data_IF_686140306996
#
_entry.id   IF_686140306996
#
_cell.length_a   1.000
_cell.length_b   1.000
_cell.length_c   1.000
_cell.angle_alpha   90.00
_cell.angle_beta   90.00
_cell.angle_gamma   90.00
#
_symmetry.space_group_name_H-M   'P 1'
#
loop_
_entity.id
_entity.type
_entity.pdbx_description
1 polymer ?
#
# COMPACT_ATOMS: atom_id res chain seq x y z
N UNK A 1 84.93 -26.14 -16.23
CA UNK A 1 84.22 -25.49 -14.84
C UNK A 1 82.72 -24.71 -14.80
N UNK A 2 82.19 -25.36 -15.06
CA UNK A 2 80.41 -25.39 -15.19
C UNK A 2 79.43 -25.68 -14.35
N UNK A 3 80.11 -26.64 -13.25
CA UNK A 3 78.82 -27.40 -12.33
C UNK A 3 79.05 -26.55 -11.11
N UNK A 4 79.70 -25.94 -10.87
CA UNK A 4 79.69 -24.88 -9.44
C UNK A 4 79.17 -23.82 -9.37
N UNK A 5 78.74 -22.94 -10.79
CA UNK A 5 77.97 -21.84 -11.00
C UNK A 5 76.27 -22.01 -10.79
N UNK A 6 75.54 -23.21 -11.20
CA UNK A 6 74.62 -23.54 -11.26
C UNK A 6 73.71 -23.97 -10.08
N UNK A 7 74.83 -24.54 -9.26
CA UNK A 7 74.42 -25.05 -7.40
C UNK A 7 73.97 -23.51 -6.89
N UNK A 8 75.12 -22.26 -7.09
CA UNK A 8 74.71 -20.75 -6.46
C UNK A 8 73.59 -20.17 -6.77
N UNK A 9 73.30 -20.10 -7.99
CA UNK A 9 72.19 -19.62 -8.80
C UNK A 9 70.81 -20.80 -7.96
N UNK A 10 70.79 -21.83 -8.20
CA UNK A 10 69.18 -22.79 -6.87
C UNK A 10 69.24 -22.48 -6.05
N UNK A 11 70.31 -22.11 -4.88
CA UNK A 11 70.38 -22.04 -3.74
C UNK A 11 70.00 -20.44 -3.65
N UNK A 12 70.57 -19.53 -4.48
CA UNK A 12 69.75 -18.14 -4.39
C UNK A 12 68.37 -18.01 -4.70
N UNK A 13 67.55 -18.73 -5.68
CA UNK A 13 66.43 -18.44 -5.71
C UNK A 13 65.53 -19.17 -4.72
N UNK A 14 66.03 -20.65 -4.06
CA UNK A 14 64.78 -20.76 -2.64
C UNK A 14 65.33 -20.07 -1.79
N UNK A 15 66.58 -19.10 -1.17
CA UNK A 15 65.93 -18.36 -0.80
C UNK A 15 65.24 -17.00 -0.60
N UNK A 16 65.02 -16.60 -1.72
CA UNK A 16 64.24 -16.03 -2.18
C UNK A 16 62.95 -16.12 -2.11
N UNK A 17 62.43 -17.30 -2.49
CA UNK A 17 61.25 -18.14 -2.26
C UNK A 17 60.94 -18.14 -0.80
N UNK A 18 62.00 -19.12 0.06
CA UNK A 18 61.98 -18.69 1.65
C UNK A 18 61.33 -17.51 2.17
N UNK A 19 62.36 -16.62 2.50
CA UNK A 19 62.21 -15.08 2.52
C UNK A 19 60.44 -14.44 2.24
N UNK A 20 60.12 -14.80 1.02
CA UNK A 20 59.15 -14.50 1.05
C UNK A 20 57.88 -15.08 1.29
N UNK A 21 57.89 -16.70 1.93
CA UNK A 21 57.08 -16.97 2.10
C UNK A 21 57.41 -16.54 3.98
N UNK A 22 58.29 -16.93 4.62
CA UNK A 22 58.31 -16.42 5.97
C UNK A 22 57.63 -14.72 6.05
N UNK A 23 57.98 -13.87 5.16
CA UNK A 23 57.33 -12.89 5.15
C UNK A 23 55.95 -12.83 5.32
N UNK A 24 55.31 -13.49 4.80
CA UNK A 24 53.54 -13.86 4.78
C UNK A 24 53.38 -14.74 6.18
N UNK A 25 53.94 -15.33 6.54
CA UNK A 25 53.47 -15.71 7.82
C UNK A 25 53.76 -14.85 9.13
N UNK A 26 55.09 -14.08 9.08
CA UNK A 26 55.43 -13.69 10.28
C UNK A 26 54.27 -12.05 10.35
N UNK A 27 53.78 -11.60 9.83
CA UNK A 27 52.91 -10.48 9.73
C UNK A 27 51.24 -10.51 9.10
N UNK A 28 50.60 -11.75 9.11
CA UNK A 28 49.57 -11.38 8.47
C UNK A 28 48.50 -10.89 8.87
N UNK A 29 48.28 -10.24 10.04
CA UNK A 29 48.23 -8.91 10.46
C UNK A 29 48.17 -7.58 8.78
N UNK A 30 49.76 -6.92 8.51
CA UNK A 30 50.06 -6.42 7.42
C UNK A 30 49.81 -7.01 5.91
N UNK A 31 49.64 -8.20 5.89
CA UNK A 31 49.06 -8.71 4.43
C UNK A 31 47.65 -8.38 4.55
N UNK A 32 46.98 -8.93 5.25
CA UNK A 32 45.06 -8.49 5.27
C UNK A 32 45.23 -6.97 5.21
N UNK A 33 46.12 -6.17 5.84
CA UNK A 33 45.76 -4.50 5.64
C UNK A 33 46.03 -3.87 4.20
N UNK A 34 47.13 -4.73 4.13
CA UNK A 34 47.67 -3.95 2.47
C UNK A 34 46.85 -4.95 1.13
N UNK A 35 45.91 -5.45 1.23
CA UNK A 35 45.26 -6.65 0.33
C UNK A 35 44.08 -6.26 0.31
N UNK A 36 43.49 -6.24 1.49
CA UNK A 36 41.83 -6.53 1.88
C UNK A 36 40.95 -4.79 1.97
N UNK A 37 42.13 -4.39 2.32
CA UNK A 37 41.68 -3.12 2.74
C UNK A 37 41.32 -2.26 1.69
N UNK A 38 41.87 -1.99 0.49
CA UNK A 38 41.84 -1.35 -0.64
C UNK A 38 40.94 -2.24 -1.82
N UNK A 39 40.43 -3.21 -1.45
CA UNK A 39 39.21 -4.00 -2.01
C UNK A 39 37.79 -3.81 -1.39
N UNK A 40 38.01 -3.77 -0.49
CA UNK A 40 36.93 -3.35 0.82
C UNK A 40 36.00 -2.14 0.71
N UNK A 41 37.00 -0.80 0.52
CA UNK A 41 36.82 0.49 0.20
C UNK A 41 35.46 0.27 -1.22
N UNK A 42 36.21 0.02 -2.18
CA UNK A 42 35.20 0.23 -3.46
C UNK A 42 33.59 -0.89 -3.15
N UNK A 43 34.05 -1.89 -2.69
CA UNK A 43 32.47 -2.92 -2.32
C UNK A 43 31.46 -1.66 -1.52
N UNK A 44 32.62 -1.17 -0.06
CA UNK A 44 31.81 -0.87 0.50
C UNK A 44 31.09 0.33 -0.27
N UNK A 45 31.88 1.46 -0.91
CA UNK A 45 31.26 2.72 -1.40
C UNK A 45 30.45 2.32 -2.81
N UNK A 46 30.56 1.33 -3.76
CA UNK A 46 29.74 0.59 -4.29
C UNK A 46 28.07 0.25 -3.46
N UNK A 47 28.43 -0.42 -2.04
CA UNK A 47 27.11 -0.87 -1.57
C UNK A 47 26.31 0.66 -1.04
N UNK A 48 27.20 1.53 -0.50
CA UNK A 48 26.42 3.13 0.11
C UNK A 48 25.46 3.42 -1.64
N UNK A 49 26.76 3.62 -2.71
CA UNK A 49 26.02 3.78 -3.99
C UNK A 49 24.41 2.95 -4.16
N UNK A 50 24.40 2.10 -4.11
CA UNK A 50 23.35 1.01 -3.76
C UNK A 50 22.18 1.24 -3.06
N UNK A 51 22.76 1.53 -1.80
CA UNK A 51 21.80 1.86 -0.89
C UNK A 51 21.19 3.46 -1.44
N UNK A 52 22.17 4.33 -1.35
CA UNK A 52 21.81 5.67 -1.91
C UNK A 52 20.97 6.10 -3.21
N UNK A 53 20.95 4.69 -4.30
CA UNK A 53 20.08 4.85 -5.47
C UNK A 53 18.71 3.89 -5.03
N UNK A 54 18.95 3.11 -3.98
CA UNK A 54 17.61 2.15 -3.53
C UNK A 54 16.65 3.45 -2.45
N UNK A 55 17.05 4.84 -2.02
CA UNK A 55 16.64 5.71 -1.46
C UNK A 55 15.59 6.67 -1.88
N UNK A 56 16.26 6.35 -3.20
CA UNK A 56 16.11 7.80 -4.13
C UNK A 56 14.47 7.11 -5.18
N UNK A 57 14.32 5.99 -5.16
CA UNK A 57 13.29 5.37 -6.01
C UNK A 57 12.05 5.09 -5.11
N UNK A 58 11.80 5.52 -3.88
CA UNK A 58 10.17 5.30 -3.18
C UNK A 58 9.36 5.71 -3.99
N UNK A 59 8.82 5.30 -4.67
CA UNK A 59 7.39 5.92 -5.19
C UNK A 59 6.82 6.57 -3.95
N UNK A 60 6.38 8.12 -4.81
CA UNK A 60 5.56 8.96 -3.41
C UNK A 60 3.88 8.51 -3.17
N UNK A 61 3.88 7.59 -2.18
CA UNK A 61 2.61 6.58 -1.56
C UNK A 61 1.76 7.88 -1.05
N UNK A 62 1.33 9.12 -1.77
CA UNK A 62 0.39 10.30 -1.92
C UNK A 62 -0.31 9.48 -3.30
N UNK A 63 -1.08 8.83 -2.94
CA UNK A 63 -2.15 7.93 -4.20
C UNK A 63 -3.01 6.64 -3.22
N UNK A 64 -4.10 6.54 -3.13
CA UNK A 64 -4.97 5.31 -3.39
C UNK A 64 -4.93 4.73 -2.24
N UNK A 65 -5.78 4.83 -1.26
CA UNK A 65 -6.65 3.97 -0.23
C UNK A 65 -7.70 4.87 -0.43
N UNK A 66 -8.97 4.19 -1.33
CA UNK A 66 -10.34 4.90 -1.25
C UNK A 66 -11.17 4.23 -1.49
N UNK A 67 -11.70 4.32 -0.20
CA UNK A 67 -12.72 3.23 0.49
C UNK A 67 -14.09 4.14 0.24
N UNK A 68 -14.69 3.00 -0.68
CA UNK A 68 -15.92 3.65 -1.34
C UNK A 68 -16.45 5.11 -1.19
N UNK A 69 -17.00 5.76 -2.65
CA UNK A 69 -17.58 7.20 -2.72
C UNK A 69 -18.72 7.71 -1.51
N UNK A 70 -18.89 9.08 -1.12
CA UNK A 70 -18.97 9.22 -0.10
C UNK A 70 -20.97 8.90 -0.42
N UNK A 71 -21.87 8.31 0.12
CA UNK A 71 -23.72 7.75 -0.27
C UNK A 71 -23.70 9.61 -0.01
N UNK A 72 -24.78 10.11 -0.85
CA UNK A 72 -25.99 11.06 -0.26
C UNK A 72 -26.53 11.27 1.05
N UNK A 73 -26.70 9.63 1.41
CA UNK A 73 -26.69 9.35 2.88
C UNK A 73 -26.00 9.94 3.96
N UNK A 74 -25.14 10.32 3.51
CA UNK A 74 -23.65 10.46 4.66
C UNK A 74 -24.41 11.65 5.15
N UNK A 75 -24.18 11.56 6.83
CA UNK A 75 -24.78 12.80 7.27
C UNK A 75 -24.00 14.27 7.24
N UNK A 76 -24.81 15.20 6.84
CA UNK A 76 -24.04 16.46 6.81
C UNK A 76 -23.21 17.07 7.86
N UNK A 77 -23.47 17.02 9.22
CA UNK A 77 -23.44 16.69 10.16
C UNK A 77 -21.54 16.40 10.82
N UNK A 78 -21.36 15.14 9.50
CA UNK A 78 -20.40 14.41 10.24
C UNK A 78 -19.21 14.93 8.55
N UNK A 79 -19.75 15.82 8.14
CA UNK A 79 -18.53 16.34 6.47
C UNK A 79 -17.58 16.81 7.36
N UNK A 80 -17.17 17.42 8.19
CA UNK A 80 -16.23 17.96 8.53
C UNK A 80 -15.09 16.64 9.06
N UNK A 81 -15.41 15.55 9.67
CA UNK A 81 -15.07 14.58 10.06
C UNK A 81 -13.99 13.36 8.94
N UNK A 82 -14.92 14.05 7.78
CA UNK A 82 -14.94 13.12 6.74
C UNK A 82 -13.11 13.05 6.16
N UNK A 83 -12.50 14.20 5.88
CA UNK A 83 -10.75 14.38 6.33
C UNK A 83 -10.37 13.28 7.65
N UNK A 84 -10.58 13.09 8.11
CA UNK A 84 -10.12 12.74 9.35
C UNK A 84 -10.30 11.11 9.17
N UNK A 85 -11.51 10.88 9.05
CA UNK A 85 -11.65 9.35 8.49
C UNK A 85 -11.06 8.77 7.81
N UNK A 86 -11.06 9.52 6.53
CA UNK A 86 -10.39 9.16 5.33
C UNK A 86 -8.44 9.11 5.91
N UNK A 87 -7.78 9.90 6.03
CA UNK A 87 -6.67 9.92 6.59
C UNK A 87 -6.39 8.76 7.89
N UNK A 88 -6.77 8.70 8.10
CA UNK A 88 -6.96 7.66 9.85
C UNK A 88 -6.94 6.08 9.02
N UNK A 89 -8.03 6.16 8.21
CA UNK A 89 -8.75 5.02 7.37
C UNK A 89 -7.31 4.86 6.74
N UNK A 90 -6.69 5.53 5.81
CA UNK A 90 -5.48 5.17 5.46
C UNK A 90 -3.87 4.64 5.99
N UNK A 91 -3.74 5.74 6.81
CA UNK A 91 -2.72 5.33 7.64
C UNK A 91 -2.97 4.02 8.43
N UNK A 92 -3.96 3.58 8.41
CA UNK A 92 -3.83 2.18 9.56
C UNK A 92 -4.58 0.81 8.70
N UNK A 93 -5.04 1.58 7.68
CA UNK A 93 -5.53 0.74 6.49
C UNK A 93 -6.88 -0.15 6.81
N UNK A 94 -8.10 0.76 7.67
CA UNK A 94 -9.32 0.65 8.03
C UNK A 94 -10.09 1.71 7.02
N UNK A 95 -11.21 0.86 6.60
CA UNK A 95 -12.22 1.60 5.84
C UNK A 95 -13.04 3.01 6.38
N UNK A 96 -12.77 3.96 5.96
CA UNK A 96 -13.32 5.03 6.42
C UNK A 96 -14.84 4.84 6.89
N UNK A 97 -15.78 4.50 6.15
CA UNK A 97 -16.82 4.57 6.53
C UNK A 97 -17.43 3.65 7.65
N UNK A 98 -16.33 2.44 8.50
CA UNK A 98 -16.43 2.17 10.02
C UNK A 98 -16.03 2.79 10.41
N UNK A 99 -14.84 3.73 10.58
CA UNK A 99 -14.74 4.59 11.50
C UNK A 99 -15.65 5.99 11.69
N UNK A 100 -16.42 6.38 10.47
CA UNK A 100 -17.67 7.28 10.22
C UNK A 100 -18.92 6.51 11.33
N UNK A 101 -18.62 5.01 10.76
CA UNK A 101 -20.00 4.16 11.47
C UNK A 101 -19.97 4.04 12.95
N UNK A 102 -18.43 4.12 13.36
CA UNK A 102 -18.19 3.77 14.70
C UNK A 102 -18.71 5.36 15.54
N UNK A 103 -18.01 6.32 15.35
CA UNK A 103 -18.62 7.69 15.61
C UNK A 103 -19.72 8.41 15.94
N UNK A 104 -20.84 7.66 14.32
CA UNK A 104 -22.45 7.73 14.59
C UNK A 104 -22.82 6.80 15.79
N UNK A 105 -22.44 5.53 15.81
CA UNK A 105 -22.96 4.44 16.80
C UNK A 105 -22.53 5.28 18.59
N UNK A 106 -21.13 6.23 18.94
CA UNK A 106 -20.93 6.15 19.94
C UNK A 106 -21.37 7.43 20.53
N UNK A 107 -21.07 8.18 19.92
CA UNK A 107 -21.50 9.62 20.44
C UNK A 107 -22.32 10.31 19.32
N UNK A 108 -22.58 10.16 17.68
CA UNK A 108 -23.86 11.11 17.12
C UNK A 108 -23.01 11.87 16.68
N UNK A 109 -21.68 11.41 16.56
CA UNK A 109 -20.55 12.74 15.71
C UNK A 109 -20.25 13.63 16.46
N UNK A 110 -19.73 13.43 18.25
CA UNK A 110 -19.86 14.23 19.51
C UNK A 110 -20.87 14.92 20.00
N UNK A 111 -21.96 14.39 19.16
CA UNK A 111 -23.31 15.04 19.70
C UNK A 111 -23.69 14.68 21.06
N UNK A 112 -23.18 13.74 21.46
CA UNK A 112 -23.29 12.75 23.24
C UNK A 112 -21.89 12.55 23.30
N UNK A 113 -21.58 13.42 24.61
CA UNK A 113 -20.16 12.84 24.97
C UNK A 113 -20.00 12.42 26.09
N UNK A 114 -21.46 12.02 26.53
CA UNK A 114 -21.77 11.63 28.54
C UNK A 114 -20.86 10.39 28.33
N UNK A 115 -20.14 10.23 29.14
CA UNK A 115 -19.64 9.26 29.95
C UNK A 115 -20.39 7.65 29.92
N UNK A 116 -20.44 6.56 29.42
CA UNK A 116 -21.21 5.45 29.44
C UNK A 116 -20.73 4.75 31.02
N UNK A 117 -21.88 4.24 31.07
CA UNK A 117 -22.03 3.15 31.98
C UNK A 117 -20.97 1.92 32.82
N UNK A 118 -20.35 2.36 31.80
CA UNK A 118 -18.95 1.50 31.49
C UNK A 118 -17.55 2.54 32.08
N UNK A 119 -17.67 3.41 31.50
CA UNK A 119 -16.84 4.55 32.02
C UNK A 119 -16.06 4.73 30.58
N UNK A 120 -16.61 4.80 29.47
CA UNK A 120 -16.14 5.25 28.06
C UNK A 120 -16.11 6.57 28.41
N UNK A 121 -15.25 7.43 27.46
CA UNK A 121 -15.26 8.83 27.54
C UNK A 121 -14.66 8.83 25.85
N UNK A 122 -15.01 10.21 25.67
CA UNK A 122 -14.61 10.69 24.36
C UNK A 122 -15.13 10.83 23.09
N UNK A 123 -14.49 11.14 22.13
CA UNK A 123 -15.24 11.09 20.79
C UNK A 123 -16.04 9.65 20.30
N UNK A 124 -15.55 8.59 20.96
CA UNK A 124 -15.25 7.26 20.07
C UNK A 124 -15.50 6.50 21.54
N UNK A 125 -16.12 7.10 22.74
CA UNK A 125 -16.14 6.24 23.77
C UNK A 125 -14.78 5.32 23.66
N UNK A 126 -13.85 5.90 24.57
CA UNK A 126 -12.60 4.59 24.72
C UNK A 126 -12.54 4.29 26.09
N UNK A 127 -12.50 3.47 26.76
CA UNK A 127 -11.69 2.99 27.83
C UNK A 127 -10.71 3.43 28.36
N UNK A 128 -10.50 3.87 29.99
CA UNK A 128 -9.17 4.67 29.60
C UNK A 128 -7.74 4.00 29.97
N UNK A 129 -8.00 2.47 29.99
CA UNK A 129 -7.11 1.38 30.32
C UNK A 129 -6.81 0.78 28.69
N UNK A 130 -7.69 0.84 27.67
CA UNK A 130 -8.01 0.76 26.51
C UNK A 130 -6.90 1.73 25.73
N UNK A 131 -6.79 3.51 26.20
CA UNK A 131 -6.43 4.23 25.96
C UNK A 131 -4.73 4.79 26.47
N UNK A 132 -4.75 4.50 27.23
CA UNK A 132 -3.76 4.21 28.54
C UNK A 132 -2.80 3.09 27.68
N UNK A 133 -2.79 1.74 28.30
CA UNK A 133 -2.74 0.94 27.81
C UNK A 133 -2.30 -0.11 28.70
N UNK A 134 -3.29 -1.25 28.53
CA UNK A 134 -3.14 -2.63 29.78
C UNK A 134 -2.06 -2.89 30.45
N UNK A 135 -1.12 -2.49 30.33
CA UNK A 135 0.33 -2.87 31.13
C UNK A 135 0.65 -2.28 32.60
N UNK A 136 -0.22 -0.69 32.41
CA UNK A 136 -0.40 -0.22 33.26
C UNK A 136 -0.68 -1.29 34.98
N UNK A 137 -0.31 -0.27 36.01
CA UNK A 137 -0.29 -1.82 37.05
C UNK A 137 -1.38 -0.98 37.76
N UNK A 138 -1.94 0.18 37.75
CA UNK A 138 -3.27 0.80 38.35
C UNK A 138 -4.49 0.33 37.70
N UNK A 139 -5.67 0.80 38.48
CA UNK A 139 -7.21 0.36 37.99
C UNK A 139 -7.54 -0.66 37.92
N UNK A 140 -8.57 -1.43 37.38
CA UNK A 140 -9.64 -2.08 36.92
C UNK A 140 -9.12 -2.58 35.31
N UNK A 141 -10.22 -3.79 35.05
CA UNK A 141 -9.62 -4.23 33.51
C UNK A 141 -10.31 -3.50 32.52
N UNK A 142 -11.00 -2.20 33.10
CA UNK A 142 -11.95 -1.32 32.04
C UNK A 142 -11.14 0.16 32.35
N UNK A 143 -10.15 0.32 33.58
CA UNK A 143 -10.53 2.30 33.75
C UNK A 143 -10.05 2.24 35.02
N UNK A 144 -10.79 3.49 35.81
CA UNK A 144 -10.51 3.26 37.45
C UNK A 144 -8.94 3.94 37.75
N UNK A 145 -8.41 4.54 36.93
CA UNK A 145 -6.85 4.97 36.90
C UNK A 145 -7.22 6.05 37.81
N UNK A 146 -5.92 6.07 38.95
CA UNK A 146 -6.07 6.94 39.77
C UNK A 146 -5.85 8.50 39.42
N UNK A 147 -6.51 9.63 39.69
CA UNK A 147 -6.67 10.95 39.20
C UNK A 147 -5.37 11.66 38.85
N UNK A 148 -4.50 10.93 39.11
CA UNK A 148 -3.16 11.95 39.21
C UNK A 148 -2.49 11.26 37.73
N UNK A 149 -2.88 9.96 37.46
CA UNK A 149 -2.75 9.41 35.80
C UNK A 149 -2.70 10.53 34.34
N UNK A 150 -1.86 10.64 34.05
CA UNK A 150 -2.16 11.24 32.46
C UNK A 150 -2.38 10.41 31.55
N UNK A 151 -4.08 10.32 31.18
CA UNK A 151 -3.98 9.47 30.47
C UNK A 151 -3.41 10.26 28.27
N UNK A 152 -3.79 11.52 28.63
CA UNK A 152 -3.16 12.25 27.30
C UNK A 152 -1.77 12.12 26.93
N UNK A 153 -0.78 12.02 27.73
CA UNK A 153 0.69 12.08 27.47
C UNK A 153 1.04 10.71 26.37
N UNK A 154 1.53 11.18 25.90
CA UNK A 154 1.97 10.00 24.25
C UNK A 154 2.94 9.24 24.57
N UNK A 155 3.80 9.55 25.99
CA UNK A 155 4.89 9.10 26.35
C UNK A 155 4.22 8.17 27.08
N UNK A 156 3.37 8.51 28.06
CA UNK A 156 2.93 6.88 29.11
C UNK A 156 2.34 6.03 28.03
N UNK A 157 1.16 6.60 27.26
CA UNK A 157 0.41 5.74 26.28
C UNK A 157 1.27 4.49 25.78
N UNK A 158 2.58 5.64 24.86
CA UNK A 158 3.63 4.41 24.61
C UNK A 158 4.48 3.55 25.41
N UNK A 159 4.35 3.92 26.87
CA UNK A 159 5.59 2.74 27.56
C UNK A 159 4.39 1.85 27.98
N UNK A 160 3.07 2.43 27.82
CA UNK A 160 1.76 1.07 28.76
C UNK A 160 1.61 0.28 27.55
N UNK A 161 1.65 0.35 26.26
CA UNK A 161 1.52 -0.34 24.97
C UNK A 161 -0.54 -0.01 24.71
N UNK A 162 -0.89 1.52 24.98
CA UNK A 162 -2.54 1.91 24.73
C UNK A 162 -2.45 2.47 23.33
N UNK A 163 -3.80 2.35 22.86
CA UNK A 163 -4.19 2.74 21.61
C UNK A 163 -4.24 4.16 21.53
N UNK A 164 -4.13 5.07 22.41
CA UNK A 164 -4.31 6.62 22.36
C UNK A 164 -2.93 7.30 21.50
N UNK A 165 -3.13 8.06 20.58
CA UNK A 165 -2.67 8.72 19.38
C UNK A 165 -2.40 10.61 19.45
N UNK A 166 -1.26 10.89 19.36
CA UNK A 166 -1.58 12.45 19.51
C UNK A 166 -1.28 12.72 17.82
N UNK A 167 -2.22 12.42 17.06
CA UNK A 167 -2.89 12.51 15.93
C UNK A 167 -2.77 14.32 15.37
N UNK A 168 -2.90 15.45 16.12
CA UNK A 168 -2.66 16.50 15.88
C UNK A 168 -1.62 17.66 15.83
N UNK A 169 -0.38 16.62 16.63
CA UNK A 169 0.52 16.92 16.57
C UNK A 169 1.20 18.00 18.27
N UNK A 170 0.18 18.26 18.68
CA UNK A 170 -0.18 19.09 19.93
C UNK A 170 0.69 19.23 20.86
N UNK A 171 1.15 17.82 21.30
CA UNK A 171 1.78 16.97 22.45
C UNK A 171 0.61 16.17 23.24
N UNK A 172 -0.36 16.24 23.09
CA UNK A 172 -1.20 15.36 23.61
C UNK A 172 -2.58 14.25 22.73
N UNK A 173 -2.29 13.12 23.45
CA UNK A 173 -3.67 12.41 22.76
C UNK A 173 -5.13 12.05 23.40
N UNK A 174 -5.95 13.60 23.32
CA UNK A 174 -6.79 13.72 24.18
C UNK A 174 -7.80 12.56 23.56
N UNK A 175 -8.84 11.64 24.13
CA UNK A 175 -9.97 11.75 24.08
C UNK A 175 -11.27 11.82 23.68
N UNK A 176 -11.21 13.14 23.85
CA UNK A 176 -12.23 14.12 23.43
C UNK A 176 -11.72 15.33 22.30
N UNK A 177 -10.63 14.93 22.01
CA UNK A 177 -10.22 15.35 20.31
C UNK A 177 -10.63 14.30 19.38
N UNK A 178 -11.29 15.26 18.09
CA UNK A 178 -11.85 14.27 17.41
C UNK A 178 -10.94 13.61 16.25
N UNK A 179 -9.80 14.30 16.26
CA UNK A 179 -8.52 13.45 15.34
C UNK A 179 -7.63 12.40 16.28
N UNK A 180 -7.80 12.70 17.43
CA UNK A 180 -6.73 11.69 18.24
C UNK A 180 -7.47 10.81 18.37
N UNK A 181 -8.75 10.72 18.65
CA UNK A 181 -10.24 9.87 19.10
C UNK A 181 -10.80 8.92 17.89
N UNK A 182 -10.58 9.17 16.72
CA UNK A 182 -10.73 8.68 15.42
C UNK A 182 -9.12 7.84 14.91
N UNK A 183 -8.07 8.77 15.24
CA UNK A 183 -7.18 8.09 15.20
C UNK A 183 -6.64 6.61 15.49
N UNK A 184 -7.21 6.57 17.13
CA UNK A 184 -6.91 6.06 18.49
C UNK A 184 -7.72 4.59 17.76
N UNK A 185 -9.23 5.12 17.60
CA UNK A 185 -10.33 3.85 17.15
C UNK A 185 -9.63 3.71 15.44
N UNK A 186 -9.08 3.93 14.57
CA UNK A 186 -8.46 3.40 13.28
C UNK A 186 -7.34 2.23 14.08
N UNK A 187 -6.35 2.70 14.63
CA UNK A 187 -5.14 2.19 15.35
C UNK A 187 -5.38 0.63 15.92
N UNK A 188 -6.69 0.81 16.97
CA UNK A 188 -7.24 0.01 17.64
C UNK A 188 -7.86 -1.20 16.78
N UNK A 189 -8.76 -0.89 15.95
CA UNK A 189 -8.86 -1.65 14.48
C UNK A 189 -7.90 -2.49 13.87
N UNK A 190 -7.32 -1.61 13.45
CA UNK A 190 -6.11 -2.23 12.62
C UNK A 190 -5.40 -3.32 13.40
N UNK A 191 -4.94 -3.59 15.08
CA UNK A 191 -4.46 -3.83 15.48
C UNK A 191 -5.01 -5.44 15.88
N UNK A 192 -6.32 -5.50 15.43
CA UNK A 192 -7.36 -6.08 15.87
C UNK A 192 -7.59 -7.22 14.92
N UNK A 193 -7.39 -6.48 13.55
CA UNK A 193 -7.92 -7.25 12.05
C UNK A 193 -6.73 -8.46 11.80
N UNK A 194 -7.39 -8.98 10.92
CA UNK A 194 -6.45 -10.13 10.15
C UNK A 194 -6.56 -9.93 8.57
N UNK A 195 -5.76 -9.81 8.22
CA UNK A 195 -5.57 -9.88 6.67
C UNK A 195 -6.71 -10.73 6.42
N UNK A 196 -7.65 -10.54 5.34
CA UNK A 196 -8.95 -11.30 4.70
C UNK A 196 -9.83 -11.80 5.47
N UNK A 197 -10.23 -11.16 7.05
CA UNK A 197 -11.10 -11.09 7.73
C UNK A 197 -12.32 -10.08 7.26
N UNK A 198 -13.45 -10.71 7.83
CA UNK A 198 -14.31 -9.44 7.52
C UNK A 198 -14.64 -8.84 9.31
N UNK A 199 -14.52 -7.74 8.61
CA UNK A 199 -14.57 -6.49 10.19
C UNK A 199 -15.80 -6.90 10.76
N UNK A 200 -16.76 -6.76 10.24
CA UNK A 200 -18.21 -7.28 11.28
C UNK A 200 -18.40 -8.17 11.38
N UNK A 201 -17.13 -9.54 11.42
CA UNK A 201 -17.85 -11.18 12.08
C UNK A 201 -18.02 -11.09 13.37
N UNK A 202 -18.48 -12.45 14.04
CA UNK A 202 -18.20 -12.52 15.87
C UNK A 202 -17.19 -12.34 16.42
N UNK A 203 -15.99 -12.37 15.20
CA UNK A 203 -14.53 -11.99 15.92
C UNK A 203 -13.97 -11.10 15.58
N UNK A 204 -14.33 -10.54 14.65
CA UNK A 204 -13.84 -9.30 13.78
C UNK A 204 -13.22 -7.81 14.51
N UNK A 205 -12.78 -6.78 14.00
CA UNK A 205 -12.24 -6.12 15.01
C UNK A 205 -13.15 -4.93 15.20
N UNK A 206 -14.55 -4.81 14.78
CA UNK A 206 -15.75 -4.54 15.01
C UNK A 206 -16.32 -5.03 16.70
N UNK A 207 -16.59 -6.35 15.98
CA UNK A 207 -16.78 -7.18 17.42
C UNK A 207 -16.02 -6.74 18.98
N UNK A 208 -14.47 -6.95 18.80
CA UNK A 208 -13.37 -6.68 19.05
C UNK A 208 -13.69 -5.48 19.86
N UNK A 209 -14.44 -4.20 19.18
CA UNK A 209 -14.51 -3.15 20.22
C UNK A 209 -15.24 -3.02 21.29
N UNK A 210 -16.10 -3.99 20.93
CA UNK A 210 -17.07 -3.46 21.35
C UNK A 210 -18.12 -4.88 22.68
N UNK A 211 -17.89 -6.17 21.82
CA UNK A 211 -18.02 -7.51 22.20
C UNK A 211 -19.56 -7.46 22.04
N UNK A 212 -20.29 -6.68 21.79
CA UNK A 212 -21.80 -7.27 21.10
C UNK A 212 -22.00 -7.12 19.67
N UNK A 213 -22.17 -8.44 19.18
CA UNK A 213 -22.77 -8.53 18.02
C UNK A 213 -24.35 -7.80 17.26
N UNK A 214 -25.06 -8.48 18.17
CA UNK A 214 -26.42 -8.22 17.41
C UNK A 214 -26.96 -6.70 17.90
N UNK A 215 -26.16 -5.86 18.74
CA UNK A 215 -26.97 -4.55 18.70
C UNK A 215 -25.74 -3.67 18.25
N UNK A 216 -24.43 -3.76 18.21
CA UNK A 216 -23.71 -2.99 17.91
C UNK A 216 -22.89 -3.20 17.02
N UNK A 217 -22.69 -4.07 16.68
CA UNK A 217 -21.40 -4.53 15.61
C UNK A 217 -22.55 -4.66 13.89
N UNK A 218 -24.30 -5.43 13.69
CA UNK A 218 -24.82 -4.93 13.31
C UNK A 218 -25.57 -2.94 12.78
N UNK A 219 -25.40 -3.01 13.78
CA UNK A 219 -25.87 -1.21 13.45
C UNK A 219 -24.60 -0.65 13.01
N UNK A 220 -23.11 -0.46 13.16
CA UNK A 220 -22.24 0.14 12.94
C UNK A 220 -22.15 -0.68 11.41
N UNK A 221 -22.31 -1.33 11.31
CA UNK A 221 -22.43 -2.46 9.74
C UNK A 221 -23.25 -1.78 9.07
N UNK A 222 -24.79 -1.46 9.80
CA UNK A 222 -25.79 -0.57 8.81
C UNK A 222 -25.52 0.70 8.68
N UNK A 223 -24.53 1.34 9.16
CA UNK A 223 -24.32 2.41 8.91
C UNK A 223 -23.15 2.83 8.33
N UNK A 224 -22.31 1.63 8.27
CA UNK A 224 -20.91 1.65 7.02
C UNK A 224 -21.51 1.40 5.80
N UNK A 225 -22.46 0.91 5.32
CA UNK A 225 -22.70 0.45 4.48
C UNK A 225 -23.92 1.90 3.81
N UNK A 226 -24.52 2.25 4.43
CA UNK A 226 -25.24 3.68 3.79
C UNK A 226 -24.35 4.70 3.95
N UNK A 227 -23.22 4.64 4.33
CA UNK A 227 -22.30 6.18 4.46
C UNK A 227 -21.23 6.01 3.09
N UNK A 228 -21.58 4.79 2.44
CA UNK A 228 -20.70 4.89 0.87
C UNK A 228 -22.14 4.40 -0.20
N UNK A 229 -22.23 4.98 -1.14
CA UNK A 229 -22.44 5.43 -2.39
C UNK A 229 -22.60 3.75 -2.49
N UNK A 230 -24.03 3.01 -2.38
CA UNK A 230 -24.37 1.94 -3.18
C UNK A 230 -23.77 1.14 -4.76
N UNK A 231 -24.11 2.53 -5.48
CA UNK A 231 -23.60 2.74 -6.71
C UNK A 231 -22.06 2.60 -7.27
N UNK A 232 -21.11 2.54 -6.34
CA UNK A 232 -19.86 2.88 -6.52
C UNK A 232 -19.46 1.50 -5.11
N UNK A 233 -19.78 0.11 -5.65
CA UNK A 233 -18.84 -0.86 -4.67
C UNK A 233 -18.49 -1.36 -5.97
N UNK A 234 -17.15 -1.77 -5.45
CA UNK A 234 -16.75 -2.63 -6.47
C UNK A 234 -16.55 -4.20 -6.03
N UNK A 235 -17.07 -4.47 -7.10
CA UNK A 235 -17.11 -6.18 -6.87
C UNK A 235 -15.53 -6.49 -7.79
N UNK A 236 -14.58 -7.42 -7.49
CA UNK A 236 -13.24 -7.97 -7.57
C UNK A 236 -13.49 -8.56 -9.08
N UNK A 237 -14.43 -8.37 -9.59
CA UNK A 237 -15.28 -9.07 -10.60
C UNK A 237 -14.94 -8.07 -11.97
N UNK A 238 -13.52 -7.56 -12.68
CA UNK A 238 -13.28 -6.65 -13.71
C UNK A 238 -14.33 -7.35 -14.95
N UNK A 239 -15.04 -6.35 -15.89
CA UNK A 239 -15.59 -6.77 -16.83
C UNK A 239 -14.28 -7.37 -17.92
N UNK A 240 -14.46 -7.69 -18.72
CA UNK A 240 -13.27 -7.84 -20.19
C UNK A 240 -13.38 -6.81 -20.94
N UNK A 241 -12.87 -5.50 -21.20
CA UNK A 241 -12.58 -4.51 -21.20
C UNK A 241 -12.69 -4.36 -23.15
N UNK A 242 -13.02 -5.47 -23.56
CA UNK A 242 -12.92 -5.54 -25.72
C UNK A 242 -13.83 -6.51 -26.06
N UNK A 243 -15.27 -6.55 -26.26
CA UNK A 243 -16.63 -6.98 -26.57
C UNK A 243 -16.15 -7.84 -27.72
N UNK A 244 -15.65 -8.93 -26.94
CA UNK A 244 -15.19 -10.12 -28.71
C UNK A 244 -14.05 -10.10 -29.07
N UNK A 245 -13.08 -9.39 -27.96
CA UNK A 245 -11.62 -9.37 -28.63
C UNK A 245 -10.85 -10.73 -28.23
N UNK A 246 -9.59 -10.67 -28.82
CA UNK A 246 -8.74 -12.15 -28.79
C UNK A 246 -7.37 -11.55 -27.93
N UNK A 247 -7.25 -12.61 -27.06
CA UNK A 247 -5.42 -12.37 -26.10
C UNK A 247 -4.77 -13.27 -27.67
N UNK A 248 -4.15 -12.12 -28.11
CA UNK A 248 -2.73 -12.28 -28.88
C UNK A 248 -1.73 -12.30 -28.27
N UNK A 249 -1.68 -12.06 -26.88
CA UNK A 249 -0.58 -11.37 -26.38
C UNK A 249 -0.75 -11.90 -24.71
N UNK A 250 -0.13 -12.32 -24.06
CA UNK A 250 -0.18 -12.29 -22.53
C UNK A 250 0.80 -11.96 -21.60
N UNK A 251 0.07 -11.93 -20.27
CA UNK A 251 1.37 -11.19 -19.28
C UNK A 251 2.71 -11.74 -18.64
N UNK A 252 3.83 -11.38 -19.02
CA UNK A 252 4.99 -11.79 -18.50
C UNK A 252 6.09 -11.88 -19.51
N UNK A 253 7.07 -12.68 -19.06
CA UNK A 253 8.07 -12.92 -19.96
C UNK A 253 8.34 -13.76 -21.07
N UNK A 254 8.70 -13.02 -21.87
CA UNK A 254 8.86 -14.03 -23.60
C UNK A 254 10.18 -14.13 -23.99
N UNK A 255 10.73 -15.28 -23.75
CA UNK A 255 12.11 -15.25 -24.24
C UNK A 255 12.09 -15.61 -25.69
N UNK A 256 12.81 -14.50 -26.42
CA UNK A 256 12.74 -14.90 -28.20
C UNK A 256 13.41 -16.34 -28.53
N UNK A 257 13.13 -16.89 -29.17
CA UNK A 257 13.25 -18.58 -29.69
C UNK A 257 14.56 -18.57 -30.47
N UNK A 258 14.75 -17.47 -30.60
CA UNK A 258 16.29 -17.49 -31.67
C UNK A 258 17.60 -16.61 -31.17
N UNK A 259 17.07 -15.41 -30.10
CA UNK A 259 17.77 -13.92 -29.37
C UNK A 259 17.89 -14.09 -28.12
N UNK A 260 17.23 -15.24 -27.83
CA UNK A 260 17.33 -15.38 -25.98
C UNK A 260 17.07 -14.22 -24.91
N UNK A 261 17.05 -12.66 -26.12
CA UNK A 261 16.36 -11.80 -25.32
C UNK A 261 14.69 -12.31 -24.32
N UNK A 262 14.70 -11.70 -22.64
CA UNK A 262 13.46 -11.82 -22.59
C UNK A 262 12.91 -10.20 -22.54
N UNK A 263 11.89 -10.30 -23.07
CA UNK A 263 11.00 -9.36 -22.38
C UNK A 263 9.92 -9.33 -21.82
N UNK A 264 9.65 -8.35 -21.54
CA UNK A 264 8.55 -8.70 -20.12
C UNK A 264 7.69 -7.81 -20.86
N UNK A 265 6.67 -8.38 -20.98
CA UNK A 265 5.00 -7.89 -21.05
C UNK A 265 4.22 -7.78 -20.07
N UNK A 266 4.20 -6.33 -19.63
CA UNK A 266 3.29 -5.85 -18.35
C UNK A 266 1.53 -5.55 -18.22
N UNK A 267 1.21 -6.14 -19.75
CA UNK A 267 -0.19 -6.55 -19.51
C UNK A 267 -0.57 -7.84 -20.97
N UNK A 268 -1.71 -7.39 -21.36
CA UNK A 268 -2.61 -8.57 -21.93
C UNK A 268 -2.76 -7.56 -23.42
N UNK A 269 -2.54 -8.16 -24.57
CA UNK A 269 -3.24 -7.39 -25.88
C UNK A 269 -4.04 -8.35 -25.87
N UNK A 270 -5.28 -7.27 -26.68
CA UNK A 270 -6.80 -7.67 -26.72
C UNK A 270 -6.86 -7.49 -28.19
N UNK A 271 -6.90 -8.09 -29.61
CA UNK A 271 -6.86 -7.74 -30.82
C UNK A 271 -8.10 -7.52 -31.31
N UNK A 272 -8.85 -6.79 -31.63
CA UNK A 272 -9.74 -6.27 -32.26
C UNK A 272 -9.91 -5.14 -33.36
N UNK A 273 -10.96 -5.19 -33.98
CA UNK A 273 -10.50 -4.20 -35.23
C UNK A 273 -10.88 -2.64 -34.63
N UNK A 274 -10.16 -1.96 -35.63
CA UNK A 274 -9.92 -0.38 -34.86
C UNK A 274 -11.31 0.60 -34.95
N UNK A 275 -11.29 0.85 -34.15
CA UNK A 275 -12.83 1.66 -33.99
C UNK A 275 -13.53 0.48 -32.78
N UNK A 276 -12.99 -0.40 -32.36
CA UNK A 276 -14.18 -1.04 -31.21
C UNK A 276 -13.97 -0.57 -30.12
N UNK A 277 -15.30 -0.32 -29.20
CA UNK A 277 -15.17 0.35 -27.77
C UNK A 277 -14.28 -0.43 -27.29
N UNK A 278 -13.81 0.26 -26.22
CA UNK A 278 -13.13 -0.02 -25.18
C UNK A 278 -13.58 0.32 -23.84
N UNK A 279 -14.48 -0.57 -23.19
CA UNK A 279 -15.21 -0.42 -22.18
C UNK A 279 -14.11 -0.19 -20.90
N UNK A 280 -14.68 0.54 -20.07
CA UNK A 280 -13.84 0.65 -18.34
C UNK A 280 -14.03 -1.01 -17.95
N UNK A 281 -13.27 -1.62 -17.33
CA UNK A 281 -13.32 -2.97 -16.96
C UNK A 281 -13.66 -3.12 -15.22
N UNK A 282 -13.51 -1.78 -14.72
CA UNK A 282 -14.29 -1.66 -13.28
C UNK A 282 -14.34 0.01 -13.15
N UNK A 283 -15.47 0.53 -12.24
CA UNK A 283 -15.62 1.61 -12.12
C UNK A 283 -14.38 2.13 -11.49
N UNK A 284 -14.43 3.16 -11.89
CA UNK A 284 -13.32 3.92 -11.08
C UNK A 284 -12.99 6.13 -11.30
N UNK A 285 -11.61 6.50 -11.29
CA UNK A 285 -11.29 7.83 -11.65
C UNK A 285 -10.46 7.37 -13.08
N UNK A 286 -10.23 8.32 -13.36
CA UNK A 286 -9.54 8.83 -14.81
C UNK A 286 -8.14 9.36 -14.12
N UNK A 287 -6.98 9.02 -13.59
CA UNK A 287 -5.91 9.60 -13.14
C UNK A 287 -4.56 9.54 -14.03
N UNK A 288 -4.96 9.05 -15.48
CA UNK A 288 -4.29 9.60 -16.54
C UNK A 288 -5.11 9.50 -17.86
N UNK A 289 -4.81 10.34 -18.57
CA UNK A 289 -5.26 10.53 -20.10
C UNK A 289 -4.41 11.41 -20.86
N UNK A 290 -3.18 10.96 -21.62
CA UNK A 290 -2.31 11.42 -22.45
C UNK A 290 -1.24 10.60 -23.22
N UNK A 291 -0.64 11.95 -24.35
CA UNK A 291 0.03 10.99 -24.99
C UNK A 291 1.51 10.11 -24.65
N UNK A 292 1.63 9.31 -24.93
CA UNK A 292 3.10 8.28 -24.63
C UNK A 292 3.17 7.47 -25.57
N UNK A 293 4.66 7.34 -25.70
CA UNK A 293 5.44 6.95 -26.93
C UNK A 293 5.13 5.24 -27.23
N UNK A 294 5.52 4.96 -25.97
CA UNK A 294 4.99 3.23 -26.49
C UNK A 294 3.58 2.50 -26.34
N UNK A 295 3.09 3.49 -25.28
CA UNK A 295 1.42 3.26 -25.47
C UNK A 295 0.65 4.20 -26.25
N UNK A 296 1.14 4.73 -27.32
CA UNK A 296 0.28 5.83 -28.19
C UNK A 296 -0.47 6.52 -26.99
N UNK A 297 -1.72 6.72 -27.11
CA UNK A 297 -2.30 7.57 -26.49
C UNK A 297 -2.67 6.30 -25.13
N UNK A 298 -2.49 6.97 -23.58
CA UNK A 298 -2.96 6.34 -22.64
C UNK A 298 -3.62 6.41 -21.84
N UNK A 299 -4.58 5.68 -21.08
CA UNK A 299 -6.09 5.84 -20.23
C UNK A 299 -5.32 5.29 -19.00
N UNK A 300 -5.30 5.81 -17.65
CA UNK A 300 -5.06 5.12 -16.45
C UNK A 300 -6.17 5.66 -15.52
N UNK A 301 -7.00 4.34 -15.22
CA UNK A 301 -8.09 4.27 -14.26
C UNK A 301 -8.21 3.94 -13.03
N UNK A 302 -8.03 4.49 -11.70
CA UNK A 302 -8.07 4.22 -10.44
C UNK A 302 -9.18 3.78 -10.10
N UNK A 303 -9.33 2.61 -9.26
CA UNK A 303 -10.55 2.06 -8.82
C UNK A 303 -10.30 2.14 -7.85
N UNK A 304 -11.68 1.74 -6.50
CA UNK A 304 -11.34 2.01 -5.25
C UNK A 304 -11.34 0.56 -3.99
N UNK A 305 -10.97 -0.50 -4.69
CA UNK A 305 -10.60 -1.32 -4.39
C UNK A 305 -8.83 -1.64 -4.61
N UNK A 306 -8.16 -0.43 -4.83
CA UNK A 306 -6.39 -0.80 -4.65
C UNK A 306 -6.58 -1.49 -6.01
N UNK A 307 -6.60 -1.44 -7.09
CA UNK A 307 -6.41 -1.78 -8.34
C UNK A 307 -6.16 -0.18 -8.92
N UNK A 308 -4.76 -0.41 -10.41
CA UNK A 308 -5.28 0.65 -11.53
C UNK A 308 -5.06 -0.19 -12.69
N UNK A 309 -6.34 -0.03 -14.13
CA UNK A 309 -5.70 -1.04 -15.12
C UNK A 309 -5.82 0.70 -15.71
N UNK A 310 -4.74 -0.08 -17.35
CA UNK A 310 -4.13 0.93 -18.36
C UNK A 310 -4.81 0.38 -19.85
N UNK A 311 -4.97 1.45 -20.33
CA UNK A 311 -5.76 0.77 -21.60
C UNK A 311 -5.01 2.25 -22.58
N UNK A 312 -4.24 1.24 -23.62
CA UNK A 312 -3.63 1.71 -24.63
C UNK A 312 -3.39 1.21 -26.11
N UNK A 313 -2.77 2.04 -26.80
CA UNK A 313 -3.11 2.03 -28.49
C UNK A 313 -3.94 2.50 -29.13
N UNK A 314 -4.92 3.69 -28.51
CA UNK A 314 -5.93 4.38 -28.92
C UNK A 314 -5.01 5.42 -29.54
N UNK A 315 -5.74 6.15 -30.69
CA UNK A 315 -5.42 7.80 -30.79
C UNK A 315 -6.30 8.79 -30.07
N UNK A 316 -5.97 10.26 -30.13
CA UNK A 316 -6.65 10.77 -29.45
C UNK A 316 -7.76 11.13 -29.61
N UNK A 317 -7.96 11.58 -30.91
CA UNK A 317 -9.56 11.80 -31.74
C UNK A 317 -10.44 10.57 -30.58
N UNK A 318 -9.96 9.11 -30.83
CA UNK A 318 -10.82 8.38 -30.36
C UNK A 318 -10.98 8.06 -28.81
N UNK A 319 -10.72 8.48 -27.95
CA UNK A 319 -10.49 9.01 -26.02
C UNK A 319 -11.97 9.84 -25.99
N UNK A 320 -12.86 8.93 -25.13
CA UNK A 320 -13.78 9.87 -24.77
C UNK A 320 -14.57 10.08 -23.22
N UNK A 321 -12.83 9.88 -22.83
CA UNK A 321 -12.97 10.57 -21.17
C UNK A 321 -11.79 11.63 -20.61
N UNK A 322 -11.93 12.23 -19.88
CA UNK A 322 -10.86 12.90 -19.30
C UNK A 322 -10.52 12.84 -17.88
N UNK A 323 -9.32 13.04 -17.83
CA UNK A 323 -8.62 12.99 -16.17
C UNK A 323 -9.48 13.78 -15.00
N UNK A 324 -9.78 13.06 -13.74
CA UNK A 324 -11.12 13.60 -12.82
C UNK A 324 -11.88 13.07 -13.32
N UNK A 325 -12.24 12.37 -14.34
CA UNK A 325 -13.73 11.68 -14.25
C UNK A 325 -13.69 10.64 -13.36
N UNK A 326 -14.87 10.60 -13.22
CA UNK A 326 -15.35 9.23 -12.71
C UNK A 326 -16.25 8.26 -13.78
N UNK A 327 -15.44 7.14 -14.35
CA UNK A 327 -16.20 6.28 -15.16
C UNK A 327 -17.20 5.13 -14.67
N UNK A 328 -18.17 4.56 -15.05
CA UNK A 328 -18.46 3.39 -14.50
C UNK A 328 -18.37 1.99 -15.10
N UNK A 329 -18.41 0.53 -14.94
CA UNK A 329 -18.07 -0.30 -15.48
C UNK A 329 -18.51 -0.62 -16.61
N UNK A 330 -18.21 -0.83 -17.41
CA UNK A 330 -18.66 -1.28 -18.87
C UNK A 330 -19.24 0.14 -19.43
N UNK A 331 -18.71 1.32 -19.24
CA UNK A 331 -18.52 2.35 -19.69
C UNK A 331 -17.96 2.73 -21.30
N UNK A 332 -18.23 3.04 -22.13
CA UNK A 332 -17.15 3.53 -23.08
C UNK A 332 -16.06 4.23 -22.81
N UNK A 333 -14.99 4.20 -22.63
CA UNK A 333 -13.83 5.19 -22.39
C UNK A 333 -12.82 5.48 -23.28
N UNK A 334 -13.19 4.75 -24.99
CA UNK A 334 -11.56 5.21 -25.60
C UNK A 334 -12.66 3.91 -27.09
N UNK A 335 -11.92 3.95 -28.25
CA UNK A 335 -12.08 3.01 -29.39
C UNK A 335 -10.77 2.22 -29.88
N UNK A 336 -10.66 0.93 -29.84
CA UNK A 336 -9.67 0.32 -30.08
C UNK A 336 -8.79 0.83 -31.25
N UNK A 337 -7.43 1.28 -31.48
CA UNK A 337 -6.88 1.62 -32.35
C UNK A 337 -5.11 1.26 -32.60
N UNK A 338 -4.39 1.72 -33.69
CA UNK A 338 -2.91 0.80 -33.12
C UNK A 338 -1.95 1.74 -33.32
N UNK A 339 -1.62 3.20 -31.90
CA UNK A 339 -0.99 4.09 -32.09
C UNK A 339 0.07 3.61 -31.00
N UNK A 340 1.32 4.12 -31.42
CA UNK A 340 2.23 3.86 -30.15
C UNK A 340 3.05 2.73 -31.44
N UNK A 341 3.74 2.12 -30.34
CA UNK A 341 4.62 1.24 -30.98
C UNK A 341 3.70 -0.24 -30.44
N UNK A 342 2.36 -0.50 -32.09
CA UNK A 342 1.55 -1.58 -32.23
C UNK A 342 2.06 -1.87 -33.58
N UNK A 343 2.28 -3.14 -33.67
CA UNK A 343 2.14 -4.08 -35.22
C UNK A 343 0.53 -3.95 -35.75
N UNK A 344 -0.36 -3.78 -35.38
CA UNK A 344 -1.91 -3.75 -35.79
C UNK A 344 -3.16 -3.47 -34.42
N UNK A 345 -4.36 -3.55 -34.80
CA UNK A 345 -5.44 -2.89 -34.13
C UNK A 345 -5.26 -3.40 -32.66
N UNK A 346 -5.21 -3.36 -31.81
CA UNK A 346 -5.50 -3.77 -30.10
C UNK A 346 -5.70 -2.71 -29.26
N UNK A 347 -6.01 -3.55 -28.23
CA UNK A 347 -5.98 -2.38 -27.19
C UNK A 347 -4.54 -3.37 -25.94
N UNK A 348 -3.84 -2.62 -25.46
CA UNK A 348 -3.02 -3.13 -24.70
C UNK A 348 -3.90 -2.79 -23.00
N UNK A 349 -3.72 -3.86 -22.33
CA UNK A 349 -4.35 -4.03 -21.10
C UNK A 349 -3.37 -4.10 -20.21
N UNK A 350 -3.07 -3.61 -18.93
CA UNK A 350 -2.39 -3.75 -17.65
C UNK A 350 -3.54 -3.60 -16.88
N UNK A 351 -2.80 -4.55 -15.41
CA UNK A 351 -3.37 -4.10 -14.05
C UNK A 351 -2.53 -4.10 -12.81
N UNK A 352 -2.79 -3.29 -12.01
CA UNK A 352 -1.98 -3.04 -11.14
C UNK A 352 -2.73 -3.28 -9.96
N UNK A 353 -2.14 -4.12 -8.97
CA UNK A 353 -2.87 -4.22 -7.31
C UNK A 353 -1.91 -3.27 -6.30
N UNK A 354 -2.41 -2.33 -5.73
CA UNK A 354 -1.60 -1.73 -4.42
C UNK A 354 0.14 -1.85 -5.28
N UNK A 355 0.12 -1.28 -6.28
CA UNK A 355 0.93 -0.66 -6.52
C UNK A 355 2.13 -1.57 -7.33
N UNK A 356 1.18 -3.14 -7.19
CA UNK A 356 2.09 -4.57 -8.35
C UNK A 356 1.12 -4.51 -9.49
N UNK A 357 2.22 -4.63 -10.77
CA UNK A 357 1.71 -5.28 -11.65
C UNK A 357 1.45 -7.05 -11.36
N UNK A 358 -0.03 -7.27 -11.75
CA UNK A 358 -0.28 -8.25 -12.08
C UNK A 358 -0.81 -9.29 -13.31
N UNK A 359 -0.69 -10.27 -13.52
CA UNK A 359 -1.70 -10.59 -14.79
C UNK A 359 -3.27 -10.20 -14.48
N UNK A 360 -3.74 -9.60 -15.93
CA UNK A 360 -4.75 -8.96 -15.76
C UNK A 360 -5.88 -10.34 -16.01
N UNK A 361 -5.70 -11.61 -16.21
CA UNK A 361 -6.36 -12.70 -16.75
C UNK A 361 -7.09 -13.66 -15.44
N UNK A 362 -6.39 -13.05 -14.53
CA UNK A 362 -6.88 -13.39 -13.10
C UNK A 362 -8.13 -12.70 -12.64
N UNK A 363 -8.71 -11.37 -13.19
CA UNK A 363 -9.66 -10.35 -13.22
C UNK A 363 -10.51 -10.82 -14.06
N UNK A 364 -10.68 -11.33 -15.02
CA UNK A 364 -11.76 -11.66 -16.11
C UNK A 364 -12.61 -13.29 -15.34
N UNK A 365 -13.77 -13.05 -15.16
CA UNK A 365 -14.25 -14.64 -15.07
C UNK A 365 -14.44 -14.99 -16.14
N UNK A 366 -14.40 -16.50 -15.57
CA UNK A 366 -14.90 -17.29 -16.93
C UNK A 366 -15.84 -17.42 -17.65
#
# INVERSE_FOLDING_TARGET
MEPLIKDRVKKVSKTKRLIKWILIWKYPLLFLTLFLVPIMIPIGFLFVLFILSSVSSAPNHQEQVVQGAVSSHFPSVAASYLPIYQTAGKKYRVPWNILAAIHKVETNFGQNLSVSTAGAKGQTQFMEKTWLGWRYPGGNRLGNLPDYINITDPKQIAKYGGYGVDANGDGKAEPSDPMDAIYATAKYLSANHRSGEDWFSQKGAVWQYNHDYSRYVLKVKKYAEEFIDPKITSTDSFLFPVQGGQITSQFGSRRHPIQKIVRQHDGVDIAKERGTPILAAEQGEVVESRPSSGYGWKIVVQHVNGFKTTYAHMYPQDVKVKVGQVVQKGEIIALVGSNGWSTGPHLHFEAEKDGQLIDPMYLFKK
#
